data_IF_680258414643
#
_entry.id   IF_680258414643
#
_cell.length_a   1.000
_cell.length_b   1.000
_cell.length_c   1.000
_cell.angle_alpha   90.00
_cell.angle_beta   90.00
_cell.angle_gamma   90.00
#
_symmetry.space_group_name_H-M   'P 1'
#
loop_
_entity.id
_entity.type
_entity.pdbx_description
1 polymer ?
#
# COMPACT_ATOMS: atom_id res chain seq x y z
N UNK A 1 3.19 -18.02 3.70
CA UNK A 1 2.97 -16.89 3.54
C UNK A 1 4.10 -15.82 3.26
N UNK A 2 4.42 -15.88 1.92
CA UNK A 2 5.75 -15.10 1.55
C UNK A 2 5.85 -14.13 2.16
N UNK A 3 7.09 -14.79 3.64
CA UNK A 3 8.25 -13.75 3.90
C UNK A 3 9.32 -13.70 2.88
N UNK A 4 9.13 -12.75 1.84
CA UNK A 4 10.35 -11.72 1.34
C UNK A 4 10.25 -11.19 2.04
N UNK A 5 11.88 -10.66 2.68
CA UNK A 5 12.56 -9.63 3.16
C UNK A 5 12.99 -8.60 2.21
N UNK A 6 11.76 -8.64 1.29
CA UNK A 6 11.49 -7.53 0.15
C UNK A 6 10.98 -5.72 1.34
N UNK A 7 11.30 -5.24 0.45
CA UNK A 7 10.89 -3.28 1.22
C UNK A 7 10.02 -3.63 1.63
N UNK A 8 9.60 -3.23 3.11
CA UNK A 8 8.00 -3.28 3.63
C UNK A 8 8.37 -2.27 3.81
N UNK A 9 6.88 -1.30 3.68
CA UNK A 9 6.69 0.66 4.17
C UNK A 9 5.33 0.32 4.90
N UNK A 10 5.42 1.03 5.83
CA UNK A 10 4.18 0.92 6.48
C UNK A 10 3.54 2.61 6.46
N UNK A 11 2.64 2.97 5.54
CA UNK A 11 2.26 4.28 5.30
C UNK A 11 0.60 4.59 6.64
N UNK A 12 0.84 5.30 7.31
CA UNK A 12 -0.33 6.12 7.54
C UNK A 12 -0.88 6.88 7.24
N UNK A 13 -2.28 7.08 7.18
CA UNK A 13 -3.35 7.82 6.45
C UNK A 13 -2.92 8.04 4.80
N UNK A 14 -2.73 6.86 4.39
CA UNK A 14 -2.76 6.17 3.09
C UNK A 14 -3.85 6.84 1.78
N UNK A 15 -4.98 6.67 2.70
CA UNK A 15 -5.97 7.40 1.74
C UNK A 15 -5.81 8.89 0.70
N UNK A 16 -4.93 9.50 1.68
CA UNK A 16 -4.85 11.04 1.19
C UNK A 16 -4.37 11.29 0.30
N UNK A 17 -4.52 12.67 -0.07
CA UNK A 17 -3.78 13.01 -2.03
C UNK A 17 -2.23 12.40 -1.67
N UNK A 18 -1.60 13.07 -0.71
CA UNK A 18 -0.02 12.08 -0.88
C UNK A 18 0.20 10.91 -0.66
N UNK A 19 -0.79 10.15 0.26
CA UNK A 19 -0.61 8.79 0.63
C UNK A 19 -1.07 7.98 -0.78
N UNK A 20 -2.41 8.38 -1.66
CA UNK A 20 -2.22 7.34 -2.93
C UNK A 20 -1.36 7.95 -3.92
N UNK A 21 -0.53 8.25 -4.14
CA UNK A 21 0.21 9.01 -5.08
C UNK A 21 1.71 8.50 -4.85
N UNK A 22 2.11 8.45 -3.41
CA UNK A 22 3.35 7.95 -2.63
C UNK A 22 3.34 6.28 -3.02
N UNK A 23 2.06 5.38 -2.92
CA UNK A 23 2.12 4.13 -2.78
C UNK A 23 2.26 3.73 -4.15
N UNK A 24 1.45 4.62 -5.11
CA UNK A 24 1.92 4.38 -6.71
C UNK A 24 3.38 4.67 -7.08
N UNK A 25 4.14 4.88 -6.42
CA UNK A 25 5.59 5.26 -6.91
C UNK A 25 6.44 4.14 -5.98
N UNK A 26 5.91 3.42 -4.79
CA UNK A 26 6.45 2.77 -4.08
C UNK A 26 6.34 1.06 -4.28
N UNK A 27 5.48 1.09 -5.09
CA UNK A 27 4.48 -0.06 -6.09
C UNK A 27 5.47 -0.49 -7.10
N UNK A 28 5.97 0.59 -7.70
CA UNK A 28 6.36 0.55 -8.92
C UNK A 28 8.31 0.21 -8.65
N UNK A 29 8.73 0.35 -7.55
CA UNK A 29 9.95 -0.27 -6.93
C UNK A 29 10.15 -1.62 -5.93
N UNK A 30 9.03 -2.04 -6.60
CA UNK A 30 8.40 -3.37 -5.58
C UNK A 30 8.66 -3.77 -4.13
N UNK A 31 8.07 -2.43 -3.77
CA UNK A 31 8.12 -2.35 -2.38
C UNK A 31 6.62 -2.95 -1.89
N UNK A 32 6.65 -3.82 -0.18
CA UNK A 32 5.21 -4.32 -0.18
C UNK A 32 4.74 -3.07 0.77
N UNK A 33 3.49 -2.85 1.24
CA UNK A 33 2.86 -1.76 1.42
C UNK A 33 1.59 -1.98 2.34
N UNK A 34 2.15 -1.71 3.82
CA UNK A 34 0.73 -1.74 5.12
C UNK A 34 0.41 -0.28 5.05
N UNK A 35 -0.94 -0.54 4.09
CA UNK A 35 -1.16 1.35 4.40
C UNK A 35 -2.42 1.19 5.35
N UNK A 36 -2.24 1.94 6.72
CA UNK A 36 -2.96 2.31 7.38
C UNK A 36 -3.83 3.11 7.62
N UNK A 37 -5.30 2.56 7.51
CA UNK A 37 -6.29 3.90 7.26
C UNK A 37 -7.23 3.97 8.10
N UNK A 38 -8.45 4.44 8.96
CA UNK A 38 -9.78 4.60 9.74
C UNK A 38 -10.30 3.47 9.67
N UNK A 39 -10.67 3.47 7.95
CA UNK A 39 -11.56 3.21 7.25
C UNK A 39 -10.80 2.39 6.55
N UNK A 40 -10.32 1.16 6.19
CA UNK A 40 -10.02 0.44 5.32
C UNK A 40 -10.46 0.20 4.13
N UNK A 41 -12.18 -0.17 4.71
CA UNK A 41 -13.23 -0.87 3.78
C UNK A 41 -13.64 -0.24 2.67
N UNK A 42 -13.58 1.47 2.95
CA UNK A 42 -14.16 2.35 1.82
C UNK A 42 -12.71 2.56 1.06
N UNK A 43 -11.34 1.98 1.54
CA UNK A 43 -10.46 2.72 0.35
C UNK A 43 -9.53 1.45 0.12
N UNK A 44 -10.46 0.31 -0.37
CA UNK A 44 -10.46 -0.71 -1.56
C UNK A 44 -9.27 -0.49 -2.73
N UNK A 45 -9.73 0.85 -3.27
CA UNK A 45 -9.52 1.81 -4.29
C UNK A 45 -7.55 1.67 -4.21
N UNK A 46 -7.32 1.42 -3.19
CA UNK A 46 -5.59 1.78 -2.80
C UNK A 46 -5.57 0.18 -3.33
N UNK A 47 -5.75 -0.71 -2.88
CA UNK A 47 -5.17 -2.32 -4.05
C UNK A 47 -5.23 -2.11 -4.95
N UNK A 48 -5.69 -1.36 -6.01
CA UNK A 48 -5.49 -1.30 -7.49
C UNK A 48 -4.58 -0.46 -7.89
N UNK A 49 -3.65 -0.06 -6.69
CA UNK A 49 -2.61 1.18 -6.97
C UNK A 49 -0.66 -0.03 -7.27
N UNK A 50 -1.33 -1.08 -6.89
CA UNK A 50 0.27 -2.07 -7.22
C UNK A 50 -0.19 -3.50 -7.39
N UNK A 51 0.63 -4.64 -7.69
CA UNK A 51 0.21 -6.50 -8.37
C UNK A 51 -0.41 -6.71 -7.08
N UNK A 52 -1.49 -8.06 -6.97
CA UNK A 52 -2.22 -8.71 -6.16
C UNK A 52 -1.41 -8.86 -5.27
N UNK A 53 -1.34 -8.27 -3.96
CA UNK A 53 -0.43 -8.72 -2.86
C UNK A 53 0.14 -7.93 -2.24
N UNK A 54 0.44 -7.31 -2.82
CA UNK A 54 1.88 -6.24 -2.46
C UNK A 54 1.26 -5.02 -1.68
N UNK A 55 -0.39 -4.62 -1.62
CA UNK A 55 -1.08 -3.46 -0.62
C UNK A 55 -1.77 -4.18 0.47
N UNK A 56 -1.41 -4.32 1.50
CA UNK A 56 -1.78 -4.42 2.80
C UNK A 56 -3.46 -3.14 3.23
N UNK A 57 -4.43 -3.49 3.53
CA UNK A 57 -5.21 -2.69 3.78
C UNK A 57 -5.77 -3.03 5.51
#
# INVERSE_FOLDING_TARGET
MQKNPGKVACIFGASGFIGRHLIRRLTKKDFRIIAVTRSPYLHGHLKLLGNPGQIDL
#
